data_IF_260369319464
#
_entry.id   IF_260369319464
#
_cell.length_a   1.000
_cell.length_b   1.000
_cell.length_c   1.000
_cell.angle_alpha   90.00
_cell.angle_beta   90.00
_cell.angle_gamma   90.00
#
_symmetry.space_group_name_H-M   'P 1'
#
loop_
_entity.id
_entity.type
_entity.pdbx_description
1 polymer ?
#
# COMPACT_ATOMS: atom_id res chain seq x y z
N UNK A 1 0.21 -1.64 8.29
CA UNK A 1 1.32 -2.66 8.15
C UNK A 1 2.67 -1.27 7.47
N UNK A 2 2.27 -0.86 6.51
CA UNK A 2 3.09 0.26 5.32
C UNK A 2 3.44 1.49 6.45
N UNK A 3 2.29 2.20 6.88
CA UNK A 3 2.60 3.70 7.86
C UNK A 3 3.43 2.68 9.34
N UNK A 4 3.44 1.49 9.54
CA UNK A 4 4.33 1.10 10.23
C UNK A 4 5.79 0.96 10.28
N UNK A 5 6.65 0.44 8.75
CA UNK A 5 7.06 0.48 8.15
C UNK A 5 7.75 1.61 7.80
N UNK A 6 7.36 2.46 7.42
CA UNK A 6 7.65 4.07 6.68
C UNK A 6 7.41 4.70 8.25
N UNK A 7 6.94 4.91 9.11
CA UNK A 7 6.72 5.99 10.25
C UNK A 7 5.78 7.05 9.44
N UNK A 8 5.31 7.14 8.35
CA UNK A 8 4.86 8.20 8.06
C UNK A 8 3.26 7.70 7.23
N UNK A 9 1.80 8.63 7.22
CA UNK A 9 1.21 8.16 6.75
C UNK A 9 1.09 7.84 5.35
N UNK A 10 0.31 6.83 4.57
CA UNK A 10 0.47 6.21 3.31
C UNK A 10 -0.16 7.90 2.34
N UNK A 11 0.07 7.87 1.57
CA UNK A 11 -0.12 8.96 0.41
C UNK A 11 0.07 10.81 0.59
N UNK A 12 0.90 10.33 1.85
CA UNK A 12 1.07 11.58 2.86
C UNK A 12 1.19 13.20 2.10
N UNK A 13 1.80 12.90 0.72
CA UNK A 13 2.30 13.93 -0.03
C UNK A 13 1.18 14.10 -1.43
N UNK A 14 0.19 13.71 -1.08
CA UNK A 14 -1.21 13.80 -1.81
C UNK A 14 -2.55 14.13 -1.19
N UNK A 15 -3.29 15.09 -2.30
CA UNK A 15 -4.81 15.02 -1.29
C UNK A 15 -5.78 13.92 -1.13
N UNK A 16 -6.16 13.80 -0.09
CA UNK A 16 -7.25 12.00 -0.06
C UNK A 16 -8.34 12.83 -0.78
N UNK A 17 -8.39 12.70 -2.05
CA UNK A 17 -9.59 13.24 -3.10
C UNK A 17 -10.47 11.71 -3.36
N UNK A 18 -11.16 12.05 -4.04
CA UNK A 18 -12.04 11.31 -4.79
C UNK A 18 -10.55 10.83 -6.27
N UNK A 19 -9.50 11.43 -6.65
CA UNK A 19 -8.84 11.00 -7.65
C UNK A 19 -7.86 10.10 -6.96
N UNK A 20 -7.27 10.39 -5.45
CA UNK A 20 -6.89 9.15 -5.53
C UNK A 20 -7.16 7.82 -4.84
N UNK A 21 -8.49 8.00 -4.56
CA UNK A 21 -8.98 7.24 -4.44
C UNK A 21 -9.73 6.26 -5.67
N UNK A 22 -9.52 6.70 -6.82
CA UNK A 22 -9.82 6.27 -8.19
C UNK A 22 -8.52 5.43 -8.68
N UNK A 23 -7.69 6.29 -8.29
CA UNK A 23 -6.14 5.84 -8.90
C UNK A 23 -5.73 4.50 -8.02
N UNK A 24 -6.00 4.41 -5.96
CA UNK A 24 -5.98 3.23 -5.48
C UNK A 24 -7.02 1.86 -5.98
N UNK A 25 -7.91 1.67 -6.95
CA UNK A 25 -8.79 1.03 -7.71
C UNK A 25 -8.25 0.46 -8.55
N UNK A 26 -6.87 1.75 -9.83
CA UNK A 26 -6.51 0.98 -10.92
C UNK A 26 -5.22 0.90 -10.03
N UNK A 27 -4.73 0.25 -8.38
CA UNK A 27 -3.42 -0.57 -8.35
C UNK A 27 -2.72 0.23 -7.98
N UNK A 28 -2.77 1.95 -8.22
CA UNK A 28 -1.85 2.34 -7.11
C UNK A 28 -1.80 1.75 -4.89
N UNK A 29 -0.46 1.82 -5.27
CA UNK A 29 0.24 1.48 -3.91
C UNK A 29 1.53 2.18 -3.60
N UNK A 30 1.19 2.57 -1.69
CA UNK A 30 2.46 3.56 -1.06
C UNK A 30 4.04 2.28 -1.99
N UNK A 31 5.15 3.10 -1.97
CA UNK A 31 5.84 2.43 -2.18
C UNK A 31 6.57 1.65 -1.49
N UNK A 32 7.43 0.93 -1.93
CA UNK A 32 8.29 -0.03 -0.67
C UNK A 32 9.33 0.65 0.07
N UNK A 33 9.42 1.02 1.34
CA UNK A 33 10.36 1.27 1.60
C UNK A 33 11.77 0.19 1.40
N UNK A 34 12.89 1.85 1.75
CA UNK A 34 14.49 0.38 1.52
C UNK A 34 14.54 0.07 2.59
N UNK A 35 14.80 -1.32 3.00
CA UNK A 35 15.57 -1.87 4.20
C UNK A 35 14.04 -2.60 4.90
N UNK A 36 12.40 -2.29 4.64
CA UNK A 36 11.71 -2.81 4.82
C UNK A 36 11.79 -4.57 4.79
N UNK A 37 11.68 -5.44 6.00
CA UNK A 37 12.19 -6.65 5.93
C UNK A 37 10.77 -7.73 4.78
N UNK A 38 11.18 -8.37 3.83
CA UNK A 38 10.86 -9.20 2.95
C UNK A 38 9.54 -9.58 3.54
N UNK A 39 9.52 -10.15 4.46
CA UNK A 39 8.19 -11.12 5.36
C UNK A 39 6.70 -10.13 5.22
N UNK A 40 7.71 -8.60 5.44
CA UNK A 40 6.00 -7.25 5.75
C UNK A 40 6.06 -7.11 3.93
N UNK A 41 6.86 -7.14 3.40
CA UNK A 41 6.54 -6.82 2.01
C UNK A 41 5.63 -7.84 1.35
N UNK A 42 5.86 -9.08 1.37
CA UNK A 42 5.10 -10.32 0.88
C UNK A 42 4.29 -10.41 1.26
N UNK A 43 3.84 -9.76 2.91
CA UNK A 43 2.41 -9.82 3.12
C UNK A 43 1.55 -8.39 2.82
N UNK A 44 2.23 -7.21 3.23
CA UNK A 44 1.67 -5.93 2.36
C UNK A 44 1.00 -6.33 0.27
N UNK A 45 2.19 -7.04 0.16
CA UNK A 45 1.91 -7.29 -1.35
C UNK A 45 0.40 -8.20 -1.21
N UNK A 46 -0.17 -9.19 -0.87
CA UNK A 46 -0.68 -10.20 -0.81
C UNK A 46 -1.94 -9.60 -0.30
N UNK A 47 -1.75 -8.70 0.44
CA UNK A 47 -2.67 -7.81 1.32
C UNK A 47 -3.73 -6.82 0.21
N UNK A 48 -2.40 -6.25 -0.57
CA UNK A 48 -3.17 -5.61 -1.80
C UNK A 48 -3.77 -6.16 -3.05
N UNK A 49 -3.55 -7.21 -2.92
CA UNK A 49 -4.00 -7.92 -4.17
C UNK A 49 -5.66 -7.34 -4.91
N UNK A 50 -5.38 -7.41 -6.10
CA UNK A 50 -6.47 -7.07 -7.13
C UNK A 50 -7.60 -8.09 -6.52
N UNK A 51 -7.33 -9.38 -6.65
CA UNK A 51 -8.32 -10.05 -6.60
C UNK A 51 -8.76 -10.36 -4.60
N UNK A 52 -9.70 -10.40 -4.39
CA UNK A 52 -10.10 -10.85 -2.59
C UNK A 52 -9.52 -11.57 -2.28
N UNK A 53 -10.22 -12.66 -3.28
CA UNK A 53 -9.75 -14.28 -2.60
C UNK A 53 -8.35 -14.48 -2.60
N UNK A 54 -7.52 -13.92 -2.99
CA UNK A 54 -5.92 -14.13 -3.13
C UNK A 54 -5.50 -13.16 -1.33
N UNK A 55 -6.26 -12.41 -1.33
CA UNK A 55 -5.86 -11.64 -0.20
C UNK A 55 -6.12 -12.63 1.03
N UNK A 56 -5.23 -12.52 2.13
CA UNK A 56 -5.47 -13.22 3.52
C UNK A 56 -6.41 -12.84 3.87
#
# INVERSE_FOLDING_TARGET
>A
MWEFTSGIPPFNDKAHNLQLALNICKGERPEIIKNTPQCYINLMEKCWNEDPLKRP
#
